data_IF_686172560332
#
_entry.id   IF_686172560332
#
_cell.length_a   1.000
_cell.length_b   1.000
_cell.length_c   1.000
_cell.angle_alpha   90.00
_cell.angle_beta   90.00
_cell.angle_gamma   90.00
#
_symmetry.space_group_name_H-M   'P 1'
#
loop_
_entity.id
_entity.type
_entity.pdbx_description
1 polymer ?
#
# COMPACT_ATOMS: atom_id res chain seq x y z
N UNK A 1 -20.47 44.86 6.89
CA UNK A 1 -20.87 44.13 6.14
C UNK A 1 -19.41 43.21 5.83
N UNK A 2 -19.66 41.91 6.61
CA UNK A 2 -18.33 41.47 6.12
C UNK A 2 -18.27 40.68 5.03
N UNK A 3 -17.42 41.33 4.15
CA UNK A 3 -17.45 40.27 3.00
C UNK A 3 -16.84 39.19 3.37
N UNK A 4 -17.51 38.12 3.21
CA UNK A 4 -16.35 36.84 3.04
C UNK A 4 -16.06 36.14 1.84
N UNK A 5 -15.12 36.92 1.05
CA UNK A 5 -14.21 36.53 0.15
C UNK A 5 -14.43 34.56 0.16
N UNK A 6 -15.35 33.74 -0.67
CA UNK A 6 -15.18 32.54 -0.64
C UNK A 6 -13.81 32.73 -1.71
N UNK A 7 -12.99 32.36 -1.07
CA UNK A 7 -11.35 32.13 -2.03
C UNK A 7 -12.30 31.01 -3.00
N UNK A 8 -12.27 30.99 -4.55
CA UNK A 8 -12.90 29.91 -5.47
C UNK A 8 -11.83 28.86 -4.90
N UNK A 9 -12.68 27.61 -4.79
CA UNK A 9 -11.70 26.17 -4.08
C UNK A 9 -11.77 25.60 -5.94
N UNK A 10 -10.63 25.48 -6.40
CA UNK A 10 -9.89 24.63 -7.18
C UNK A 10 -10.33 23.54 -7.04
N UNK A 11 -11.45 23.13 -7.86
CA UNK A 11 -11.65 21.86 -8.44
C UNK A 11 -10.87 20.63 -8.68
N UNK A 12 -9.29 20.86 -9.41
CA UNK A 12 -7.94 20.08 -9.44
C UNK A 12 -7.97 19.82 -8.18
N UNK A 13 -7.54 20.61 -7.27
CA UNK A 13 -7.10 20.23 -5.99
C UNK A 13 -8.27 19.04 -5.55
N UNK A 14 -9.74 19.83 -5.48
CA UNK A 14 -10.68 18.95 -4.94
C UNK A 14 -11.01 17.63 -5.00
N UNK A 15 -10.74 17.63 -6.92
CA UNK A 15 -10.88 16.10 -7.42
C UNK A 15 -9.42 15.35 -6.79
N UNK A 16 -8.70 15.75 -6.54
CA UNK A 16 -7.29 15.49 -6.42
C UNK A 16 -7.37 14.67 -4.73
N UNK A 17 -7.45 15.49 -3.76
CA UNK A 17 -7.91 14.97 -2.46
C UNK A 17 -9.16 14.14 -2.23
N UNK A 18 -10.22 13.99 -3.17
CA UNK A 18 -11.58 13.04 -3.38
C UNK A 18 -10.79 11.64 -3.26
N UNK A 19 -10.19 11.90 -4.60
CA UNK A 19 -9.60 10.77 -5.47
C UNK A 19 -8.40 10.01 -4.53
N UNK A 20 -7.92 10.41 -3.45
CA UNK A 20 -7.01 10.48 -2.10
C UNK A 20 -7.19 9.49 -1.29
N UNK A 21 -8.53 10.32 -0.79
CA UNK A 21 -9.23 10.05 0.38
C UNK A 21 -9.87 8.60 -0.12
N UNK A 22 -10.37 8.41 -1.37
CA UNK A 22 -11.13 7.07 -1.89
C UNK A 22 -10.21 6.00 -1.83
N UNK A 23 -8.75 6.51 -2.31
CA UNK A 23 -8.04 5.44 -2.71
C UNK A 23 -7.59 4.80 -1.16
N UNK A 24 -7.37 5.40 -0.46
CA UNK A 24 -6.99 5.50 1.42
C UNK A 24 -7.80 4.53 2.19
N UNK A 25 -9.69 4.54 1.71
CA UNK A 25 -10.52 4.01 1.55
C UNK A 25 -10.33 2.47 1.58
N UNK A 26 -10.05 2.50 0.48
CA UNK A 26 -10.01 1.28 -0.34
C UNK A 26 -8.50 0.84 0.06
N UNK A 27 -7.80 1.42 0.58
CA UNK A 27 -6.25 0.49 1.34
C UNK A 27 -6.70 -0.21 2.51
N UNK A 28 -7.72 1.06 3.60
CA UNK A 28 -7.96 0.03 4.63
C UNK A 28 -8.78 -0.70 4.58
N UNK A 29 -9.69 -1.08 3.54
CA UNK A 29 -10.17 -2.07 2.98
C UNK A 29 -9.39 -3.34 2.48
N UNK A 30 -8.49 -3.41 1.97
CA UNK A 30 -7.65 -4.35 1.28
C UNK A 30 -6.36 -4.73 2.72
N UNK A 31 -6.33 -3.81 3.38
CA UNK A 31 -5.67 -4.22 4.75
C UNK A 31 -6.20 -5.38 5.35
N UNK A 32 -7.57 -5.22 5.58
CA UNK A 32 -8.45 -5.43 6.45
C UNK A 32 -8.76 -6.89 6.04
N UNK A 33 -8.89 -6.95 4.51
CA UNK A 33 -9.12 -8.55 4.05
C UNK A 33 -7.85 -9.16 4.26
N UNK A 34 -6.65 -8.62 3.87
CA UNK A 34 -5.18 -9.07 4.08
C UNK A 34 -5.33 -9.74 5.27
N UNK A 35 -5.40 -8.87 6.70
CA UNK A 35 -5.85 -9.55 7.95
C UNK A 35 -6.62 -10.87 8.12
N UNK A 36 -7.53 -10.74 7.84
CA UNK A 36 -8.68 -11.43 8.12
C UNK A 36 -8.11 -13.17 7.17
N UNK A 37 -7.65 -12.63 6.25
CA UNK A 37 -7.28 -14.09 5.23
C UNK A 37 -5.96 -14.77 5.81
N UNK A 38 -5.75 -14.46 6.42
CA UNK A 38 -4.02 -14.63 7.04
C UNK A 38 -3.19 -14.36 6.05
N UNK A 39 -3.36 -13.34 5.08
CA UNK A 39 -2.04 -13.23 4.17
C UNK A 39 -1.19 -12.73 4.65
N UNK A 40 -1.08 -11.50 5.55
CA UNK A 40 -0.13 -10.60 5.74
C UNK A 40 1.34 -11.34 5.50
N UNK A 41 1.38 -12.37 5.61
CA UNK A 41 3.14 -13.17 6.09
C UNK A 41 3.68 -13.89 4.60
N UNK A 42 2.44 -13.77 3.56
CA UNK A 42 2.62 -14.49 2.44
C UNK A 42 3.73 -14.44 1.33
N UNK A 43 4.19 -13.09 1.49
CA UNK A 43 5.21 -12.19 0.94
C UNK A 43 6.46 -12.33 1.50
N UNK A 44 7.39 -13.29 1.51
CA UNK A 44 8.72 -12.69 2.71
C UNK A 44 9.31 -11.88 2.32
N UNK A 45 9.40 -11.68 0.59
CA UNK A 45 10.53 -10.15 0.04
C UNK A 45 10.04 -8.95 0.01
N UNK A 46 10.76 -7.97 0.64
CA UNK A 46 10.14 -6.25 0.48
C UNK A 46 10.98 -6.35 -1.29
N UNK A 47 10.44 -6.23 -2.27
CA UNK A 47 10.92 -6.13 -3.58
C UNK A 47 9.78 -5.39 -4.09
N UNK A 48 10.73 -3.96 -3.73
CA UNK A 48 9.75 -2.50 -4.55
C UNK A 48 9.21 -2.59 -5.21
N UNK A 49 10.20 -2.76 -6.66
CA UNK A 49 10.46 -2.67 -8.28
C UNK A 49 9.83 -4.17 -8.55
N UNK A 50 10.34 -5.16 -8.60
CA UNK A 50 9.91 -6.03 -8.90
C UNK A 50 9.11 -6.75 -8.28
N UNK A 51 8.09 -6.29 -7.37
CA UNK A 51 7.13 -6.83 -6.77
C UNK A 51 5.94 -6.58 -7.27
N UNK A 52 5.92 -5.39 -8.40
CA UNK A 52 4.97 -4.55 -9.06
C UNK A 52 4.21 -6.03 -9.78
N UNK A 53 4.73 -7.02 -10.23
CA UNK A 53 4.29 -7.70 -11.00
C UNK A 53 4.28 -9.05 -9.94
N UNK A 54 3.15 -10.16 -10.11
CA UNK A 54 3.38 -11.60 -9.31
C UNK A 54 4.15 -12.30 -10.68
N UNK A 55 4.79 -13.39 -9.61
CA UNK A 55 5.05 -14.36 -10.36
C UNK A 55 4.27 -14.70 -11.29
N UNK A 56 4.73 -15.01 -12.99
CA UNK A 56 4.47 -15.38 -13.89
C UNK A 56 4.53 -16.48 -14.54
N UNK A 57 5.41 -17.34 -14.17
CA UNK A 57 5.71 -18.90 -14.40
C UNK A 57 5.41 -19.34 -13.13
N UNK A 58 4.77 -20.92 -13.94
CA UNK A 58 4.94 -22.03 -12.68
C UNK A 58 6.54 -21.95 -11.84
N UNK A 59 7.85 -22.21 -12.35
CA UNK A 59 8.82 -22.04 -11.95
C UNK A 59 8.84 -20.64 -10.70
N UNK A 60 8.72 -19.77 -10.86
CA UNK A 60 8.44 -18.79 -9.96
C UNK A 60 7.44 -18.67 -8.96
N UNK A 61 6.44 -19.22 -9.33
CA UNK A 61 5.30 -19.55 -8.15
C UNK A 61 5.56 -20.71 -7.50
N UNK A 62 6.52 -21.56 -7.88
CA UNK A 62 7.01 -22.70 -6.68
C UNK A 62 8.26 -22.50 -6.08
N UNK A 63 8.91 -21.17 -6.24
CA UNK A 63 10.45 -20.78 -5.68
C UNK A 63 9.78 -19.80 -4.40
N UNK A 64 8.80 -18.80 -4.71
CA UNK A 64 7.92 -18.12 -3.61
C UNK A 64 7.40 -18.98 -2.90
N UNK A 65 6.88 -20.04 -3.28
CA UNK A 65 5.78 -21.07 -2.87
C UNK A 65 6.77 -21.93 -1.68
N UNK A 66 7.78 -22.33 -1.65
CA UNK A 66 8.72 -22.95 -1.28
C UNK A 66 9.68 -22.10 -0.45
N UNK A 67 9.95 -20.97 -0.35
CA UNK A 67 10.08 -19.32 0.80
C UNK A 67 9.05 -19.58 1.51
N UNK A 68 7.48 -19.38 1.29
CA UNK A 68 6.75 -19.66 1.81
C UNK A 68 6.61 -20.59 2.99
N UNK A 69 7.05 -22.14 2.77
CA UNK A 69 6.88 -23.24 3.24
C UNK A 69 8.29 -23.52 4.40
N UNK A 70 8.95 -22.30 4.35
CA UNK A 70 10.02 -22.29 5.73
C UNK A 70 9.78 -21.27 6.60
N UNK A 71 8.14 -20.59 6.46
CA UNK A 71 8.25 -19.54 7.45
C UNK A 71 7.65 -20.35 8.37
N UNK A 72 7.13 -19.82 9.64
CA UNK A 72 6.37 -20.62 11.27
C UNK A 72 5.15 -20.32 10.47
N UNK A 73 4.64 -19.66 9.87
CA UNK A 73 3.44 -19.07 9.23
C UNK A 73 2.76 -20.65 8.74
N UNK A 74 3.51 -20.96 7.65
CA UNK A 74 3.46 -22.01 7.02
C UNK A 74 3.24 -23.41 7.87
N UNK A 75 4.33 -23.49 9.24
CA UNK A 75 4.72 -24.46 9.71
C UNK A 75 3.33 -24.52 10.66
N UNK A 76 3.08 -23.71 11.59
CA UNK A 76 2.14 -23.00 12.34
C UNK A 76 0.34 -23.62 12.12
N UNK A 77 0.42 -23.04 10.68
CA UNK A 77 -1.12 -22.61 10.46
C UNK A 77 -1.52 -23.18 9.09
N UNK A 78 -0.47 -23.29 8.21
CA UNK A 78 -0.58 -23.55 7.21
C UNK A 78 -0.53 -25.12 6.02
N UNK A 79 0.06 -26.03 7.01
CA UNK A 79 1.29 -27.07 6.65
C UNK A 79 0.73 -27.73 5.71
N UNK A 80 -1.08 -27.94 5.35
CA UNK A 80 -1.58 -28.37 4.41
C UNK A 80 -1.72 -27.97 3.35
N UNK A 81 -1.08 -26.38 3.05
CA UNK A 81 -1.56 -25.66 1.81
C UNK A 81 -0.95 -26.37 0.57
N UNK A 82 -2.01 -26.11 -0.39
CA UNK A 82 -1.53 -26.29 -1.89
C UNK A 82 -1.30 -25.15 -2.41
N UNK A 83 -0.27 -25.18 -4.12
CA UNK A 83 0.03 -23.80 -4.56
C UNK A 83 -1.05 -23.18 -4.70
N UNK A 84 -2.59 -24.00 -4.66
CA UNK A 84 -3.31 -22.92 -5.51
C UNK A 84 -3.88 -21.95 -4.05
N UNK A 85 -3.90 -22.45 -2.67
CA UNK A 85 -3.96 -22.09 -1.57
C UNK A 85 -2.91 -20.68 -1.34
N UNK A 86 -2.03 -21.55 -1.39
CA UNK A 86 -0.95 -20.19 -1.70
C UNK A 86 -1.23 -19.18 -2.54
N UNK A 87 -1.46 -19.15 -3.24
CA UNK A 87 -1.70 -18.44 -4.30
C UNK A 87 -2.96 -17.10 -4.39
N UNK A 88 -3.95 -18.00 -3.72
CA UNK A 88 -4.96 -17.00 -2.72
C UNK A 88 -4.34 -16.20 -1.88
N UNK A 89 -3.49 -16.54 -0.86
CA UNK A 89 -3.08 -15.98 0.60
C UNK A 89 -2.27 -14.93 -0.26
N UNK A 90 -1.37 -14.96 -1.30
CA UNK A 90 -0.06 -14.13 -2.07
C UNK A 90 -1.23 -12.76 -2.98
N UNK A 91 -1.79 -13.32 -3.63
CA UNK A 91 -2.80 -12.44 -4.27
C UNK A 91 -3.43 -11.14 -3.26
N UNK A 92 -3.65 -11.80 -2.33
CA UNK A 92 -4.56 -10.57 -1.16
C UNK A 92 -3.60 -9.59 -0.99
N UNK A 93 -2.27 -10.10 -0.40
CA UNK A 93 -0.77 -9.18 -0.38
C UNK A 93 -0.50 -8.42 -1.00
N UNK A 94 -0.02 -8.82 -2.16
CA UNK A 94 0.07 -8.93 -3.33
C UNK A 94 -0.25 -7.30 -3.94
N UNK A 95 -1.98 -7.16 -3.96
CA UNK A 95 -2.60 -6.93 -4.10
C UNK A 95 -3.15 -5.46 -3.21
N UNK A 96 -3.23 -5.42 -1.80
CA UNK A 96 -2.47 -4.71 -0.88
C UNK A 96 -1.31 -3.85 -0.88
N UNK A 97 -0.19 -4.25 -1.45
CA UNK A 97 0.94 -3.42 -1.79
C UNK A 97 0.89 -3.08 -2.82
N UNK A 98 0.61 -3.86 -3.91
CA UNK A 98 0.46 -2.94 -5.35
C UNK A 98 -0.17 -1.80 -5.00
N UNK A 99 -1.77 -1.66 -4.69
CA UNK A 99 -2.60 -0.29 -4.28
C UNK A 99 -2.09 0.91 -2.96
N UNK A 100 -1.05 0.75 -2.20
CA UNK A 100 -0.13 1.26 -1.33
C UNK A 100 1.01 1.97 -1.84
N UNK A 101 1.22 1.10 -3.19
CA UNK A 101 2.40 1.85 -3.96
C UNK A 101 2.04 2.98 -5.18
N UNK A 102 0.49 2.62 -5.58
CA UNK A 102 -0.55 3.09 -6.23
C UNK A 102 -0.72 4.29 -5.76
N UNK A 103 -1.32 4.73 -4.31
CA UNK A 103 -1.60 5.68 -3.81
C UNK A 103 -0.57 6.43 -3.32
N UNK A 104 0.66 5.88 -3.20
CA UNK A 104 1.84 6.94 -2.79
C UNK A 104 2.13 7.75 -4.43
N UNK A 105 2.22 6.74 -5.35
CA UNK A 105 2.58 7.77 -6.80
C UNK A 105 1.72 8.66 -7.39
N UNK A 106 0.07 8.41 -6.60
CA UNK A 106 -1.10 9.33 -7.00
C UNK A 106 -0.69 10.60 -6.34
N UNK A 107 -0.60 10.37 -5.03
CA UNK A 107 -0.37 11.75 -3.58
C UNK A 107 1.01 12.06 -4.22
N UNK A 108 2.19 11.84 -4.46
CA UNK A 108 3.53 12.11 -4.58
C UNK A 108 3.18 13.23 -5.71
N UNK A 109 3.17 12.38 -6.90
CA UNK A 109 3.00 13.32 -8.34
C UNK A 109 1.83 14.23 -8.13
N UNK A 110 0.71 14.04 -7.79
CA UNK A 110 -0.57 14.94 -7.63
C UNK A 110 -0.36 16.40 -6.89
N UNK A 111 0.61 16.07 -5.87
CA UNK A 111 1.19 17.00 -4.91
C UNK A 111 2.27 17.91 -5.48
N UNK A 112 3.09 17.04 -5.95
CA UNK A 112 4.04 17.81 -6.66
C UNK A 112 3.90 18.89 -7.87
N UNK A 113 2.46 18.39 -8.69
CA UNK A 113 2.26 19.62 -10.04
C UNK A 113 1.27 20.11 -9.26
N UNK A 114 0.40 19.83 -8.44
CA UNK A 114 -0.19 21.37 -7.72
C UNK A 114 1.06 22.47 -7.14
N UNK A 115 1.69 21.75 -6.37
CA UNK A 115 2.57 22.38 -5.72
C UNK A 115 3.53 23.36 -6.79
N UNK A 116 4.19 22.97 -8.10
CA UNK A 116 4.20 23.94 -8.99
C UNK A 116 3.32 24.72 -9.77
N UNK A 117 2.35 23.84 -9.86
CA UNK A 117 0.89 24.54 -10.33
C UNK A 117 0.15 26.27 -9.89
N UNK A 118 1.54 26.11 -8.39
CA UNK A 118 1.03 27.29 -7.74
C UNK A 118 -0.68 27.18 -7.26
N UNK A 119 -1.11 25.67 -6.88
CA UNK A 119 -2.61 25.61 -6.66
C UNK A 119 -3.20 25.08 -5.59
N UNK A 120 -1.95 25.24 -4.90
CA UNK A 120 -2.18 25.11 -3.04
C UNK A 120 -1.95 26.13 -2.68
N UNK A 121 -2.93 26.25 -1.61
CA UNK A 121 -2.95 27.21 -0.32
C UNK A 121 -1.80 26.95 0.54
N UNK A 122 -0.73 28.03 1.18
CA UNK A 122 0.20 27.89 2.04
C UNK A 122 -0.43 26.89 2.92
N UNK A 123 -1.57 26.88 3.63
CA UNK A 123 -2.32 26.15 4.55
C UNK A 123 -2.32 24.72 4.52
N UNK A 124 -2.69 24.50 3.00
CA UNK A 124 -2.55 22.88 3.20
C UNK A 124 -1.04 22.43 3.17
N UNK A 125 -0.16 23.08 2.88
CA UNK A 125 1.43 22.18 2.41
C UNK A 125 1.88 21.64 3.84
N UNK A 126 1.75 22.13 5.16
CA UNK A 126 2.13 21.58 6.04
C UNK A 126 1.72 20.26 6.96
N UNK A 127 -0.33 20.14 6.48
CA UNK A 127 -0.56 19.15 6.97
C UNK A 127 -0.52 18.31 5.51
N UNK A 128 0.04 18.15 4.06
CA UNK A 128 0.23 17.35 3.47
C UNK A 128 1.76 16.66 3.62
N UNK A 129 2.43 18.04 4.39
CA UNK A 129 4.43 17.16 4.40
C UNK A 129 3.74 15.89 5.90
N UNK A 130 3.29 16.48 6.36
CA UNK A 130 3.11 15.87 7.38
C UNK A 130 2.15 14.18 7.23
N UNK A 131 1.38 14.48 6.07
CA UNK A 131 0.71 12.83 5.93
C UNK A 131 1.85 12.53 4.93
N UNK A 132 2.33 12.58 3.94
CA UNK A 132 3.80 12.28 3.37
C UNK A 132 4.90 11.00 4.59
N UNK A 133 5.22 12.13 5.81
CA UNK A 133 6.21 11.83 6.73
C UNK A 133 5.17 10.72 7.35
N UNK A 134 3.89 10.61 8.02
CA UNK A 134 3.12 9.65 8.09
C UNK A 134 3.01 8.21 7.78
N UNK A 135 3.15 8.64 5.94
CA UNK A 135 3.06 7.96 5.10
C UNK A 135 4.31 6.56 4.73
N UNK A 136 5.40 7.65 4.84
CA UNK A 136 7.23 7.13 4.88
C UNK A 136 7.00 5.80 6.28
N UNK A 137 6.64 6.91 7.60
CA UNK A 137 6.75 6.04 8.91
C UNK A 137 5.99 4.65 8.57
N UNK A 138 4.71 4.79 7.78
CA UNK A 138 4.15 3.65 7.64
C UNK A 138 4.65 2.31 6.58
N UNK A 139 4.85 2.49 5.74
CA UNK A 139 6.36 1.68 5.01
C UNK A 139 7.44 1.48 5.69
N UNK A 140 7.90 1.85 6.48
CA UNK A 140 9.28 1.57 7.04
C UNK A 140 8.63 0.68 8.36
N UNK A 141 7.18 0.89 8.70
CA UNK A 141 6.85 -0.54 9.58
C UNK A 141 6.51 -1.64 8.84
N UNK A 142 5.47 -1.08 7.86
CA UNK A 142 5.64 -2.57 7.05
C UNK A 142 6.74 -3.24 6.85
N UNK A 143 7.96 -2.28 6.50
CA UNK A 143 9.04 -3.63 5.99
C UNK A 143 9.68 -3.69 7.10
N UNK A 144 9.54 -3.45 8.34
CA UNK A 144 9.93 -3.96 9.83
C UNK A 144 9.33 -5.26 10.34
N UNK A 145 7.75 -5.43 9.60
CA UNK A 145 6.87 -6.37 9.85
C UNK A 145 7.28 -7.59 8.93
N UNK A 146 7.97 -7.51 8.10
CA UNK A 146 8.27 -8.50 7.04
C UNK A 146 9.41 -9.04 7.72
N UNK A 147 10.28 -8.00 7.74
CA UNK A 147 11.58 -8.39 7.92
C UNK A 147 11.42 -9.70 9.46
N UNK A 148 10.69 -8.94 10.83
CA UNK A 148 10.35 -9.28 11.75
C UNK A 148 9.43 -10.85 11.96
N UNK A 149 8.50 -11.13 11.27
CA UNK A 149 7.58 -12.11 11.32
C UNK A 149 8.50 -13.65 10.48
N UNK A 150 9.08 -13.46 10.36
CA UNK A 150 10.18 -14.30 9.61
C UNK A 150 10.85 -15.19 10.74
N UNK A 151 11.23 -14.62 11.71
CA UNK A 151 12.30 -15.40 12.89
C UNK A 151 11.24 -15.70 14.06
N UNK A 152 10.05 -15.91 13.88
CA UNK A 152 9.10 -16.44 15.55
C UNK A 152 9.04 -17.64 15.19
#
# INVERSE_FOLDING_TARGET
MVSWKTKSANRGVAYWVLAGTIMLFIQVLLGGITRLTGSGLSITEWNVITGVLPPLSPQQWSAEFDKYKQTPQFHLLNAGFTLSDFKFIFFWEWFHRLWARLVGVVFIVGFVLLLFKRKLKSEMITPLLILFFLGLLQALIGWIMVASGLTG
#
